data_IF_108030078309
#
_entry.id   IF_108030078309
#
_cell.length_a   1.000
_cell.length_b   1.000
_cell.length_c   1.000
_cell.angle_alpha   90.00
_cell.angle_beta   90.00
_cell.angle_gamma   90.00
#
_symmetry.space_group_name_H-M   'P 1'
#
loop_
_entity.id
_entity.type
_entity.pdbx_description
1 polymer ?
#
# COMPACT_ATOMS: atom_id res chain seq x y z
N UNK A 1 18.74 -17.94 20.38
CA UNK A 1 19.10 -18.96 19.16
C UNK A 1 19.31 -18.02 18.22
N UNK A 2 19.98 -18.36 17.64
CA UNK A 2 20.68 -17.35 16.63
C UNK A 2 19.27 -16.76 15.28
N UNK A 3 19.42 -15.59 14.96
CA UNK A 3 18.10 -15.60 14.07
C UNK A 3 18.70 -16.28 12.74
N UNK A 4 17.72 -17.08 11.80
CA UNK A 4 17.93 -17.05 10.15
C UNK A 4 18.03 -16.25 9.62
N UNK A 5 19.24 -16.59 8.76
CA UNK A 5 19.45 -15.68 7.49
C UNK A 5 18.33 -15.82 6.16
N UNK A 6 18.05 -14.27 5.99
CA UNK A 6 17.50 -14.62 4.88
C UNK A 6 18.42 -14.87 3.36
N UNK A 7 17.67 -15.66 2.81
CA UNK A 7 18.58 -15.95 1.13
C UNK A 7 17.88 -15.45 0.29
N UNK A 8 18.15 -14.95 -0.54
CA UNK A 8 17.82 -14.41 -1.90
C UNK A 8 17.73 -15.24 -2.48
N UNK A 9 16.81 -16.24 -3.11
CA UNK A 9 16.89 -17.43 -4.04
C UNK A 9 15.63 -17.43 -4.94
N UNK A 10 15.20 -16.35 -5.16
CA UNK A 10 14.02 -15.92 -5.69
C UNK A 10 13.60 -14.24 -5.98
N UNK A 11 12.74 -13.83 -7.31
CA UNK A 11 12.87 -12.66 -7.20
C UNK A 11 12.01 -11.67 -6.65
N UNK A 12 12.06 -11.16 -5.31
CA UNK A 12 11.19 -10.38 -5.08
C UNK A 12 9.85 -9.88 -5.19
N UNK A 13 8.64 -9.91 -4.80
CA UNK A 13 7.19 -8.52 -5.70
C UNK A 13 6.29 -8.93 -3.98
N UNK A 14 6.49 -7.00 -3.94
CA UNK A 14 5.23 -6.48 -2.88
C UNK A 14 4.00 -7.23 -3.82
N UNK A 15 3.40 -8.03 -3.10
CA UNK A 15 1.61 -7.99 -3.22
C UNK A 15 0.38 -7.40 -2.42
N UNK A 16 -0.34 -6.92 -2.38
CA UNK A 16 -1.32 -6.76 -1.15
C UNK A 16 -3.09 -7.37 -1.82
N UNK A 17 -3.58 -7.14 -0.61
CA UNK A 17 -5.03 -7.56 -1.03
C UNK A 17 -5.49 -6.30 -0.42
N UNK A 18 -6.70 -5.81 -1.74
CA UNK A 18 -7.40 -4.24 -1.61
C UNK A 18 -9.03 -4.92 -2.11
N UNK A 19 -10.11 -4.32 -1.60
CA UNK A 19 -11.22 -3.73 -2.05
C UNK A 19 -12.40 -3.80 -0.76
N UNK A 20 -13.61 -3.94 -0.71
CA UNK A 20 -14.62 -3.10 0.11
C UNK A 20 -14.61 -4.25 1.90
N UNK A 21 -14.83 -3.89 2.85
CA UNK A 21 -14.99 -4.29 4.30
C UNK A 21 -16.11 -5.22 3.77
N UNK A 22 -15.15 -6.88 4.51
CA UNK A 22 -16.43 -7.84 4.79
C UNK A 22 -16.22 -8.90 3.10
N UNK A 23 -15.51 -8.34 2.08
CA UNK A 23 -15.52 -8.98 0.64
C UNK A 23 -14.60 -10.30 1.08
N UNK A 24 -13.80 -10.29 1.70
CA UNK A 24 -12.95 -11.02 2.64
C UNK A 24 -11.38 -11.19 2.42
N UNK A 25 -11.04 -10.34 2.38
CA UNK A 25 -9.34 -10.05 2.26
C UNK A 25 -8.54 -10.76 3.26
N UNK A 26 -8.95 -10.86 4.24
CA UNK A 26 -8.18 -11.26 5.22
C UNK A 26 -8.37 -12.43 5.07
N UNK A 27 -9.65 -13.28 4.90
CA UNK A 27 -9.96 -15.00 4.52
C UNK A 27 -9.10 -15.43 3.66
N UNK A 28 -8.95 -14.05 2.65
CA UNK A 28 -8.07 -14.88 1.13
C UNK A 28 -6.45 -14.71 1.90
N UNK A 29 -6.31 -13.68 2.35
CA UNK A 29 -4.62 -14.12 3.11
C UNK A 29 -4.32 -14.94 3.84
N UNK A 30 -5.62 -15.45 4.69
CA UNK A 30 -4.94 -16.49 5.39
C UNK A 30 -5.04 -18.03 4.31
N UNK A 31 -6.33 -18.24 3.55
CA UNK A 31 -6.39 -19.23 2.21
C UNK A 31 -4.60 -19.30 1.79
N UNK A 32 -4.48 -18.35 1.57
CA UNK A 32 -3.41 -18.49 0.23
C UNK A 32 -1.90 -19.21 1.26
N UNK A 33 -1.74 -18.23 2.31
CA UNK A 33 -0.76 -18.56 2.84
C UNK A 33 -0.91 -20.27 3.59
N UNK A 34 -2.16 -21.08 3.81
CA UNK A 34 -2.47 -22.47 3.59
C UNK A 34 -2.15 -23.09 2.80
N UNK A 35 -2.94 -22.85 1.47
CA UNK A 35 -2.56 -23.51 0.32
C UNK A 35 -1.20 -23.64 0.03
N UNK A 36 -0.43 -22.54 0.20
CA UNK A 36 0.91 -22.72 -0.48
C UNK A 36 1.55 -23.56 0.58
N UNK A 37 1.69 -23.11 2.09
CA UNK A 37 1.87 -24.01 2.79
C UNK A 37 2.00 -25.46 2.50
N UNK A 38 1.00 -26.36 1.84
CA UNK A 38 0.78 -27.50 1.70
C UNK A 38 1.66 -27.74 0.56
N UNK A 39 1.98 -26.83 -0.43
CA UNK A 39 2.89 -26.98 -0.82
C UNK A 39 4.22 -26.66 -0.94
N UNK A 40 4.46 -26.38 0.39
CA UNK A 40 5.77 -26.01 0.87
C UNK A 40 6.25 -24.65 0.50
N UNK A 41 5.68 -23.93 -0.09
CA UNK A 41 6.06 -22.80 -0.48
C UNK A 41 5.71 -21.54 0.74
N UNK A 42 4.98 -22.03 1.74
CA UNK A 42 4.92 -20.72 3.43
C UNK A 42 4.63 -21.04 4.57
N UNK A 43 4.47 -20.49 5.44
CA UNK A 43 4.00 -21.12 7.20
C UNK A 43 2.59 -20.09 6.97
N UNK A 44 1.79 -21.50 7.09
CA UNK A 44 0.42 -20.95 7.37
C UNK A 44 0.17 -20.25 8.19
N UNK A 45 -0.46 -18.59 8.21
CA UNK A 45 -1.21 -17.66 8.79
C UNK A 45 -2.26 -17.59 8.86
N UNK A 46 -2.97 -18.21 10.40
CA UNK A 46 -4.37 -18.12 10.45
C UNK A 46 -4.90 -16.70 10.86
N UNK A 47 -6.41 -16.68 10.57
CA UNK A 47 -7.20 -15.33 10.02
C UNK A 47 -6.82 -14.62 11.52
N UNK A 48 -6.93 -15.02 12.65
CA UNK A 48 -6.58 -14.45 14.32
C UNK A 48 -5.15 -14.44 14.26
N UNK A 49 -4.60 -14.83 13.18
CA UNK A 49 -2.83 -14.22 13.98
C UNK A 49 -2.50 -13.43 12.51
N UNK A 50 -3.18 -12.75 11.73
CA UNK A 50 -3.81 -11.56 10.78
C UNK A 50 -3.99 -10.74 11.24
N UNK A 51 -5.06 -10.26 11.82
CA UNK A 51 -5.86 -9.41 12.84
C UNK A 51 -5.44 -9.70 14.30
N UNK A 52 -4.47 -9.42 14.85
CA UNK A 52 -3.68 -9.90 15.88
C UNK A 52 -4.84 -8.49 17.05
N UNK A 53 -4.92 -7.30 16.45
CA UNK A 53 -4.63 -6.66 17.85
C UNK A 53 -6.47 -6.84 18.49
N UNK A 54 -6.45 -6.46 19.58
CA UNK A 54 -8.24 -6.80 20.53
C UNK A 54 -9.49 -6.32 19.87
N UNK A 55 -8.84 -4.85 19.13
CA UNK A 55 -9.92 -4.03 18.61
C UNK A 55 -10.54 -4.50 17.14
N UNK A 56 -9.70 -5.20 16.24
CA UNK A 56 -9.49 -5.86 15.03
C UNK A 56 -10.20 -6.94 15.55
N UNK A 57 -10.39 -8.11 16.02
CA UNK A 57 -10.97 -9.16 17.11
C UNK A 57 -12.58 -8.84 17.02
N UNK A 58 -12.46 -8.02 18.33
CA UNK A 58 -13.52 -7.29 18.42
C UNK A 58 -14.30 -7.23 17.76
N UNK A 59 -14.52 -5.99 16.47
CA UNK A 59 -15.01 -5.73 15.33
C UNK A 59 -14.72 -6.40 14.29
N UNK A 60 -14.40 -8.05 14.20
CA UNK A 60 -13.84 -8.35 12.98
C UNK A 60 -13.34 -7.72 11.24
N UNK A 61 -12.65 -6.78 11.61
CA UNK A 61 -12.69 -6.33 10.50
C UNK A 61 -11.01 -5.61 11.02
N UNK A 62 -10.22 -5.63 9.76
CA UNK A 62 -8.94 -5.25 9.76
C UNK A 62 -8.74 -3.64 10.25
N UNK A 63 -7.40 -2.67 10.97
CA UNK A 63 -7.58 -1.90 11.23
C UNK A 63 -5.95 -1.36 10.26
N UNK A 64 -5.09 -2.27 10.71
CA UNK A 64 -3.57 -2.06 10.70
C UNK A 64 -3.16 -2.80 9.29
N UNK A 65 -2.58 -2.49 8.58
CA UNK A 65 -1.83 -3.60 7.47
C UNK A 65 -0.70 -4.43 8.01
N UNK A 66 -1.44 -5.62 8.22
CA UNK A 66 -0.68 -7.35 8.01
C UNK A 66 0.34 -7.32 6.99
N UNK A 67 1.34 -8.08 7.45
CA UNK A 67 2.45 -8.60 6.60
C UNK A 67 2.59 -10.05 6.69
N UNK A 68 2.03 -10.52 5.29
CA UNK A 68 3.05 -12.23 5.62
C UNK A 68 4.12 -12.16 4.30
N UNK A 69 4.49 -13.56 4.65
CA UNK A 69 5.31 -14.14 3.53
C UNK A 69 4.79 -15.50 2.63
N UNK A 70 5.56 -15.25 1.66
CA UNK A 70 4.67 -16.65 1.05
C UNK A 70 5.94 -17.10 -0.56
N UNK A 71 5.72 -17.89 -0.84
CA UNK A 71 6.26 -18.11 -2.08
C UNK A 71 5.85 -18.86 -2.99
N UNK A 72 5.80 -19.00 -4.62
CA UNK A 72 5.38 -19.85 -5.56
C UNK A 72 6.53 -20.60 -6.20
N UNK A 73 6.69 -21.07 -6.94
CA UNK A 73 8.11 -21.78 -7.99
C UNK A 73 8.54 -20.53 -8.23
N UNK A 74 8.04 -19.55 -8.98
CA UNK A 74 8.74 -18.55 -9.96
C UNK A 74 9.08 -17.07 -8.55
N UNK A 75 8.47 -17.14 -7.43
CA UNK A 75 8.38 -16.08 -6.90
C UNK A 75 8.49 -15.64 -5.06
N UNK A 76 9.12 -15.08 -4.66
CA UNK A 76 8.88 -14.90 -2.94
C UNK A 76 7.91 -13.73 -3.33
N UNK A 77 6.83 -13.36 -2.46
CA UNK A 77 6.08 -12.14 -1.88
C UNK A 77 6.28 -11.93 -0.42
N UNK A 78 6.30 -10.55 -0.20
CA UNK A 78 5.84 -10.11 0.64
C UNK A 78 4.19 -9.64 0.46
N UNK A 79 3.21 -10.35 1.25
CA UNK A 79 2.22 -9.87 0.80
C UNK A 79 1.26 -8.77 2.00
N UNK A 80 0.72 -7.62 1.38
CA UNK A 80 0.30 -6.68 2.62
C UNK A 80 -1.32 -6.89 2.64
N UNK A 81 -1.98 -7.30 3.66
CA UNK A 81 -3.48 -7.36 3.55
C UNK A 81 -3.75 -5.86 4.58
N UNK A 82 -4.13 -5.11 3.17
CA UNK A 82 -5.13 -3.43 3.23
C UNK A 82 -6.50 -3.88 4.48
N UNK A 83 -6.60 -2.78 5.49
CA UNK A 83 -8.04 -2.33 5.56
C UNK A 83 -9.16 -2.28 4.83
N UNK A 84 -10.38 -2.67 4.62
CA UNK A 84 -11.10 -2.06 3.87
C UNK A 84 -11.98 -1.14 4.08
N UNK A 85 -12.14 -0.78 5.61
CA UNK A 85 -13.24 0.05 6.17
C UNK A 85 -12.89 1.53 5.87
N UNK A 86 -13.48 2.74 5.64
CA UNK A 86 -12.80 3.78 4.99
C UNK A 86 -12.19 4.76 6.27
N UNK A 87 -12.63 4.61 7.58
CA UNK A 87 -11.99 5.53 8.81
C UNK A 87 -10.58 4.87 8.48
N UNK A 88 -10.08 3.75 8.01
CA UNK A 88 -9.12 3.51 7.78
C UNK A 88 -8.09 3.43 6.65
N UNK A 89 -8.64 4.28 5.74
CA UNK A 89 -8.32 4.38 4.46
C UNK A 89 -6.54 4.71 4.72
N UNK A 90 -6.33 5.98 5.54
CA UNK A 90 -4.97 5.80 5.49
C UNK A 90 -3.65 4.77 5.73
N UNK A 91 -4.25 3.87 6.29
CA UNK A 91 -3.42 2.93 6.53
C UNK A 91 -3.62 1.98 5.23
N UNK A 92 -4.74 1.83 4.38
CA UNK A 92 -4.64 1.65 3.04
C UNK A 92 -3.83 1.70 2.50
N UNK A 93 -3.57 3.65 1.83
CA UNK A 93 -3.07 4.26 1.27
C UNK A 93 -1.30 3.51 1.44
N UNK A 94 -1.03 3.51 2.96
CA UNK A 94 0.23 3.55 2.96
C UNK A 94 0.35 2.16 2.40
N UNK A 95 -0.30 0.29 2.83
CA UNK A 95 0.16 -0.73 2.44
C UNK A 95 -0.39 -0.29 0.63
N UNK A 96 -0.82 0.45 0.28
CA UNK A 96 -0.93 0.49 -1.30
C UNK A 96 0.12 0.80 -1.86
N UNK A 97 1.00 2.15 -1.62
CA UNK A 97 2.19 2.61 -1.72
C UNK A 97 3.60 1.54 -1.66
N UNK A 98 3.30 0.43 -1.08
CA UNK A 98 4.51 -0.66 -0.45
C UNK A 98 4.19 -1.58 -2.25
N UNK A 99 3.07 -1.84 -2.79
CA UNK A 99 2.65 -3.08 -3.85
C UNK A 99 3.14 -2.58 -4.95
N UNK A 100 3.79 -3.61 -5.26
CA UNK A 100 4.29 -3.99 -6.83
C UNK A 100 3.05 -4.45 -7.96
N UNK A 101 1.80 -4.98 -7.22
CA UNK A 101 1.29 -5.41 -7.91
C UNK A 101 -0.07 -5.53 -6.66
N UNK A 102 -1.29 -6.02 -6.74
CA UNK A 102 -2.68 -6.00 -6.32
C UNK A 102 -3.40 -6.69 -6.70
N UNK A 103 -4.23 -7.37 -5.75
CA UNK A 103 -5.06 -8.70 -5.91
C UNK A 103 -6.66 -7.25 -5.24
N UNK A 104 -7.31 -7.49 -6.02
CA UNK A 104 -8.76 -6.77 -6.28
C UNK A 104 -9.52 -8.12 -5.81
N UNK A 105 -10.01 -7.88 -3.99
CA UNK A 105 -10.99 -8.87 -3.44
C UNK A 105 -12.61 -8.07 -3.75
N UNK A 106 -13.34 -8.69 -4.93
CA UNK A 106 -15.16 -8.55 -5.02
C UNK A 106 -15.71 -9.62 -4.79
N UNK A 107 -16.58 -9.53 -3.64
CA UNK A 107 -17.50 -10.34 -3.18
C UNK A 107 -18.50 -10.31 -4.87
N UNK A 108 -18.72 -11.69 -4.82
CA UNK A 108 -19.94 -12.30 -5.65
C UNK A 108 -21.38 -11.69 -5.92
N UNK A 109 -21.39 -11.99 -4.44
CA UNK A 109 -22.84 -11.81 -4.15
C UNK A 109 -23.62 -10.27 -4.11
N UNK A 110 -22.06 -9.28 -3.65
CA UNK A 110 -22.56 -7.68 -3.69
C UNK A 110 -22.21 -7.36 -5.07
N UNK A 111 -21.06 -7.56 -5.26
CA UNK A 111 -20.65 -7.01 -6.15
C UNK A 111 -19.60 -5.35 -6.20
N UNK A 112 -19.29 -4.75 -6.87
CA UNK A 112 -18.38 -3.43 -6.57
C UNK A 112 -18.94 -2.60 -5.90
N UNK A 113 -18.46 -2.52 -4.59
CA UNK A 113 -18.94 -1.48 -3.60
C UNK A 113 -18.43 -0.42 -3.67
N UNK A 114 -18.76 0.74 -2.10
CA UNK A 114 -18.09 2.12 -2.75
C UNK A 114 -16.69 2.14 -2.41
N UNK A 115 -16.20 1.14 -1.61
CA UNK A 115 -14.66 1.26 -1.17
C UNK A 115 -14.14 0.71 -2.29
N UNK A 116 -14.31 -0.52 -2.99
CA UNK A 116 -13.58 -0.88 -4.50
C UNK A 116 -13.47 0.21 -5.03
N UNK A 117 -14.45 1.03 -5.27
CA UNK A 117 -14.44 2.58 -6.20
C UNK A 117 -12.66 3.35 -5.58
N UNK A 118 -13.38 3.71 -4.59
CA UNK A 118 -11.96 4.24 -3.83
C UNK A 118 -10.32 3.36 -3.68
N UNK A 119 -10.55 2.05 -3.30
CA UNK A 119 -9.42 1.16 -3.39
C UNK A 119 -8.69 1.16 -4.47
N UNK A 120 -9.41 1.25 -5.81
CA UNK A 120 -9.46 0.96 -7.00
C UNK A 120 -8.49 2.38 -7.35
N UNK A 121 -9.13 3.53 -7.18
CA UNK A 121 -8.69 4.83 -7.27
C UNK A 121 -7.66 5.27 -6.70
N UNK A 122 -6.81 4.89 -5.00
CA UNK A 122 -5.94 4.98 -4.86
C UNK A 122 -4.77 4.17 -5.15
N UNK A 123 -4.75 2.77 -5.22
CA UNK A 123 -4.27 2.12 -6.15
C UNK A 123 -3.49 2.56 -7.40
N UNK A 124 -4.16 3.42 -7.85
CA UNK A 124 -4.01 3.87 -9.09
C UNK A 124 -3.31 5.05 -8.77
N UNK A 125 -3.57 5.90 -7.37
CA UNK A 125 -2.95 7.04 -6.99
C UNK A 125 -1.77 7.10 -6.69
N UNK A 126 -1.33 6.01 -6.43
CA UNK A 126 0.24 5.90 -5.37
C UNK A 126 0.67 4.43 -6.35
N UNK A 127 0.22 4.55 -7.75
CA UNK A 127 0.83 4.13 -8.74
C UNK A 127 1.25 2.47 -8.53
N UNK A 128 0.34 1.80 -8.21
CA UNK A 128 0.78 0.53 -8.22
C UNK A 128 0.15 -0.01 -9.69
N UNK A 129 1.04 -0.64 -10.46
CA UNK A 129 1.37 -0.85 -11.87
C UNK A 129 0.02 -2.17 -13.04
N UNK A 130 -0.21 -2.91 -12.05
CA UNK A 130 -1.04 -3.59 -12.19
C UNK A 130 -1.78 -4.72 -11.43
N UNK A 131 -3.47 -5.06 -11.31
CA UNK A 131 -4.05 -5.62 -10.58
C UNK A 131 -4.36 -7.31 -10.93
N UNK A 132 -4.70 -8.22 -9.93
CA UNK A 132 -5.79 -9.41 -10.47
C UNK A 132 -6.78 -9.12 -9.81
N UNK A 133 -7.72 -9.16 -9.92
CA UNK A 133 -9.24 -9.80 -9.41
C UNK A 133 -9.47 -11.06 -9.06
N UNK A 134 -9.70 -11.27 -7.53
CA UNK A 134 -10.38 -12.55 -6.89
C UNK A 134 -11.57 -12.22 -6.64
N UNK A 135 -12.68 -12.70 -7.72
CA UNK A 135 -14.05 -12.77 -6.98
C UNK A 135 -14.68 -13.66 -6.36
N UNK A 136 -14.31 -13.56 -4.79
CA UNK A 136 -14.36 -14.15 -3.71
C UNK A 136 -16.07 -14.20 -3.62
N UNK A 137 -16.40 -15.65 -2.57
CA UNK A 137 -17.43 -15.92 -2.35
C UNK A 137 -18.86 -16.28 -3.17
N UNK A 138 -18.33 -17.29 -4.53
CA UNK A 138 -19.24 -18.04 -5.62
C UNK A 138 -19.56 -19.02 -4.69
N UNK A 139 -19.36 -19.56 -3.75
CA UNK A 139 -20.22 -20.64 -3.29
C UNK A 139 -21.67 -19.71 -2.65
N UNK A 140 -21.24 -18.73 -2.24
CA UNK A 140 -22.82 -17.80 -2.35
C UNK A 140 -24.05 -17.58 -3.70
N UNK A 141 -23.45 -18.01 -4.29
CA UNK A 141 -24.16 -17.23 -5.93
C UNK A 141 -24.17 -18.59 -6.77
N UNK A 142 -25.26 -19.19 -6.76
CA UNK A 142 -26.12 -20.55 -7.65
C UNK A 142 -26.21 -20.07 -9.07
N UNK A 143 -26.47 -18.46 -10.08
CA UNK A 143 -27.02 -18.20 -10.88
C UNK A 143 -25.38 -17.69 -11.59
N UNK A 144 -24.81 -18.27 -12.19
CA UNK A 144 -23.76 -17.96 -13.78
C UNK A 144 -23.95 -16.40 -14.18
N UNK A 145 -25.49 -16.35 -14.46
CA UNK A 145 -25.10 -14.67 -15.19
C UNK A 145 -25.20 -13.73 -14.54
N UNK A 146 -25.38 -14.01 -13.50
CA UNK A 146 -25.33 -12.95 -12.05
C UNK A 146 -23.57 -12.95 -11.75
N UNK A 147 -23.04 -13.78 -11.96
CA UNK A 147 -21.04 -13.98 -11.72
C UNK A 147 -21.01 -13.66 -13.44
N UNK A 148 -21.26 -13.48 -14.54
CA UNK A 148 -20.92 -12.58 -15.81
C UNK A 148 -21.32 -11.55 -15.05
N UNK A 149 -22.26 -10.63 -14.97
CA UNK A 149 -22.85 -9.71 -14.96
C UNK A 149 -21.84 -8.43 -13.54
N UNK A 150 -21.07 -9.29 -12.71
CA UNK A 150 -20.65 -8.89 -11.62
C UNK A 150 -19.19 -8.44 -12.42
N UNK A 151 -18.61 -9.35 -13.36
CA UNK A 151 -17.39 -9.61 -13.44
C UNK A 151 -17.60 -8.57 -14.71
N UNK A 152 -18.61 -8.39 -15.63
CA UNK A 152 -18.45 -7.16 -16.58
C UNK A 152 -18.82 -5.99 -15.70
N UNK A 153 -19.45 -5.64 -14.64
CA UNK A 153 -19.32 -4.35 -13.85
C UNK A 153 -18.07 -3.98 -13.17
N UNK A 154 -17.34 -5.28 -12.42
CA UNK A 154 -15.87 -5.10 -12.31
C UNK A 154 -14.73 -4.44 -13.54
N UNK A 155 -15.31 -5.21 -14.85
CA UNK A 155 -13.90 -4.43 -16.02
C UNK A 155 -14.43 -3.28 -16.21
N UNK A 156 -15.49 -3.10 -16.21
CA UNK A 156 -16.23 -1.35 -16.61
C UNK A 156 -15.34 -0.63 -15.67
N UNK A 157 -15.77 -1.04 -14.16
CA UNK A 157 -15.15 -0.57 -13.50
C UNK A 157 -13.37 0.25 -13.28
N UNK A 158 -12.54 -0.89 -13.32
CA UNK A 158 -11.53 -0.94 -13.85
C UNK A 158 -11.13 0.00 -14.61
N UNK A 159 -11.72 0.00 -16.10
CA UNK A 159 -11.45 0.83 -17.36
C UNK A 159 -11.75 2.25 -16.71
N UNK A 160 -12.65 2.61 -16.08
CA UNK A 160 -12.88 3.50 -15.84
C UNK A 160 -11.94 4.39 -14.94
N UNK A 161 -11.31 3.46 -14.47
CA UNK A 161 -9.66 4.50 -13.55
C UNK A 161 -8.36 4.16 -13.85
N UNK A 162 -8.86 4.15 -15.78
CA UNK A 162 -7.27 3.57 -16.10
C UNK A 162 -6.54 2.35 -16.49
N UNK A 163 -7.23 1.52 -15.60
CA UNK A 163 -6.81 -0.20 -15.63
C UNK A 163 -7.06 -0.61 -17.04
N UNK A 164 -6.25 -1.83 -17.91
CA UNK A 164 -7.17 -2.29 -19.03
C UNK A 164 -7.88 -3.50 -17.92
N UNK A 165 -8.96 -2.97 -17.83
CA UNK A 165 -9.99 -3.72 -17.64
C UNK A 165 -10.54 -5.16 -18.30
N UNK A 166 -10.32 -5.19 -19.53
CA UNK A 166 -10.49 -6.29 -20.12
C UNK A 166 -9.55 -7.43 -20.62
N UNK A 167 -8.46 -6.75 -20.20
CA UNK A 167 -7.16 -7.96 -20.33
C UNK A 167 -6.80 -8.24 -18.99
N UNK A 168 -7.13 -7.80 -17.54
CA UNK A 168 -6.96 -7.98 -16.44
C UNK A 168 -7.73 -9.64 -16.21
N UNK A 169 -6.70 -9.99 -15.52
CA UNK A 169 -7.38 -11.88 -14.84
C UNK A 169 -8.64 -11.67 -13.75
N UNK A 170 -9.17 -12.17 -14.08
CA UNK A 170 -10.74 -12.64 -12.91
C UNK A 170 -10.63 -13.55 -12.71
N UNK A 171 -10.47 -14.10 -11.40
CA UNK A 171 -10.48 -15.84 -11.21
C UNK A 171 -11.05 -15.74 -10.02
N UNK A 172 -12.18 -16.48 -9.93
CA UNK A 172 -13.72 -16.75 -9.36
C UNK A 172 -13.31 -18.19 -8.40
N UNK A 173 -13.82 -17.91 -7.14
CA UNK A 173 -13.57 -18.78 -6.17
C UNK A 173 -14.11 -18.28 -4.85
N UNK A 174 -14.04 -18.98 -3.38
CA UNK A 174 -14.19 -19.34 -2.73
C UNK A 174 -12.97 -19.42 -1.63
N UNK A 175 -13.01 -18.16 -0.82
CA UNK A 175 -11.39 -18.35 -0.15
C UNK A 175 -11.88 -19.12 1.65
N UNK A 176 -12.78 -19.08 1.48
CA UNK A 176 -13.46 -19.69 3.02
C UNK A 176 -13.55 -21.33 2.84
N UNK A 177 -14.04 -21.65 1.12
CA UNK A 177 -14.26 -23.21 0.97
C UNK A 177 -12.25 -23.42 0.73
N UNK A 178 -11.70 -22.59 0.22
CA UNK A 178 -10.27 -23.04 0.51
C UNK A 178 -9.65 -23.16 2.10
N UNK A 179 -9.79 -22.86 2.87
CA UNK A 179 -10.17 -22.37 4.83
C UNK A 179 -10.17 -24.03 5.28
N UNK A 180 -11.73 -24.64 4.99
CA UNK A 180 -12.44 -25.50 5.13
C UNK A 180 -11.93 -26.68 4.85
N UNK A 181 -11.04 -26.67 3.38
CA UNK A 181 -11.08 -27.96 2.60
C UNK A 181 -12.40 -28.60 1.96
N UNK A 182 -13.66 -27.37 2.05
CA UNK A 182 -14.78 -28.28 1.38
C UNK A 182 -15.36 -28.09 0.20
N UNK A 183 -14.17 -27.75 -1.01
CA UNK A 183 -14.67 -28.00 -1.97
C UNK A 183 -13.06 -27.30 -3.12
N UNK A 184 -12.84 -28.31 -3.16
CA UNK A 184 -11.29 -28.74 -4.23
C UNK A 184 -11.11 -27.55 -5.44
N UNK A 185 -12.70 -27.54 -6.14
CA UNK A 185 -12.16 -26.40 -7.21
C UNK A 185 -12.23 -25.10 -6.81
N UNK A 186 -13.13 -24.63 -6.29
CA UNK A 186 -13.71 -23.61 -5.61
C UNK A 186 -12.57 -23.02 -4.72
N UNK A 187 -12.75 -23.62 -3.79
CA UNK A 187 -11.39 -23.73 -2.54
C UNK A 187 -9.92 -23.84 -3.37
N UNK A 188 -9.31 -24.71 -3.28
CA UNK A 188 -8.18 -24.34 -3.31
C UNK A 188 -7.32 -24.35 -4.78
N UNK A 189 -8.00 -25.08 -5.38
CA UNK A 189 -7.76 -25.12 -6.92
C UNK A 189 -8.11 -23.33 -7.63
N UNK A 190 -8.90 -22.80 -6.75
CA UNK A 190 -8.84 -21.16 -7.16
C UNK A 190 -7.63 -20.59 -7.25
N UNK A 191 -7.27 -20.73 -5.23
CA UNK A 191 -6.37 -20.03 -4.93
C UNK A 191 -5.00 -20.49 -5.66
N UNK A 192 -4.76 -21.68 -6.27
CA UNK A 192 -3.50 -21.93 -7.67
C UNK A 192 -3.54 -21.04 -8.68
N UNK A 193 -5.15 -20.90 -9.01
CA UNK A 193 -5.40 -20.42 -10.17
C UNK A 193 -4.51 -18.75 -10.32
N UNK A 194 -5.21 -17.88 -8.84
CA UNK A 194 -5.29 -16.97 -8.38
C UNK A 194 -3.53 -16.62 -8.72
N UNK A 195 -2.60 -17.49 -7.99
CA UNK A 195 -1.06 -17.19 -7.55
C UNK A 195 -0.63 -17.20 -9.25
N UNK A 196 -1.13 -18.17 -10.12
CA UNK A 196 -0.51 -18.05 -11.41
C UNK A 196 -1.36 -17.28 -11.91
N UNK A 197 -2.32 -16.45 -11.82
CA UNK A 197 -2.53 -15.00 -12.82
C UNK A 197 -1.40 -14.23 -11.98
N UNK A 198 -1.03 -13.64 -10.48
CA UNK A 198 -0.34 -13.23 -10.01
C UNK A 198 0.82 -12.96 -10.97
N UNK A 199 1.20 -14.47 -10.77
CA UNK A 199 2.92 -14.80 -11.49
C UNK A 199 3.14 -14.37 -12.73
N UNK A 200 2.35 -14.55 -13.62
CA UNK A 200 2.26 -14.29 -14.74
C UNK A 200 1.75 -12.69 -15.07
N UNK A 201 0.81 -12.25 -15.02
CA UNK A 201 0.40 -11.37 -14.83
C UNK A 201 0.80 -9.52 -14.02
N UNK A 202 1.19 -10.10 -13.09
CA UNK A 202 1.91 -8.81 -12.24
C UNK A 202 3.32 -8.87 -12.62
N UNK A 203 3.49 -7.48 -13.45
CA UNK A 203 5.57 -7.40 -13.72
C UNK A 203 6.25 -7.90 -12.73
N UNK A 204 7.56 -7.95 -12.93
CA UNK A 204 8.55 -8.19 -12.09
C UNK A 204 8.77 -6.63 -12.11
N UNK A 205 8.80 -5.95 -11.05
CA UNK A 205 9.10 -4.43 -10.57
C UNK A 205 10.98 -4.23 -10.93
N UNK A 206 11.43 -3.43 -11.12
CA UNK A 206 12.49 -2.75 -11.31
C UNK A 206 12.46 -2.36 -10.12
N UNK A 207 14.05 -2.46 -9.93
CA UNK A 207 14.64 -2.10 -8.58
C UNK A 207 15.67 -1.00 -8.84
N UNK A 208 15.41 0.02 -8.42
CA UNK A 208 16.17 1.40 -8.11
C UNK A 208 17.16 1.29 -7.55
N UNK A 209 18.45 0.36 -7.34
CA UNK A 209 18.97 -0.05 -6.35
C UNK A 209 20.52 0.50 -6.67
N UNK A 210 20.80 1.04 -7.34
CA UNK A 210 21.46 2.56 -7.74
C UNK A 210 21.36 4.19 -7.20
N UNK A 211 20.45 4.70 -6.91
CA UNK A 211 20.17 5.39 -6.73
C UNK A 211 20.24 5.52 -5.41
N UNK A 212 20.45 6.85 -4.01
CA UNK A 212 20.30 6.79 -2.97
C UNK A 212 19.68 6.48 -2.17
N UNK A 213 19.79 5.28 -1.16
CA UNK A 213 18.79 4.99 0.02
C UNK A 213 17.65 6.10 0.38
N UNK A 214 16.41 5.21 0.33
CA UNK A 214 15.55 6.17 0.69
C UNK A 214 14.50 4.98 1.19
N UNK A 215 13.87 5.10 2.67
CA UNK A 215 12.82 4.52 2.99
C UNK A 215 11.89 5.21 4.08
N UNK A 216 10.73 5.23 3.09
CA UNK A 216 9.38 5.72 4.67
C UNK A 216 9.38 4.97 5.66
N UNK A 217 9.09 5.49 6.92
CA UNK A 217 8.53 5.24 8.08
C UNK A 217 7.09 4.67 7.98
N UNK A 218 7.05 3.65 8.27
CA UNK A 218 5.54 2.98 8.31
C UNK A 218 5.02 3.13 9.91
N UNK A 219 5.89 1.86 11.04
CA UNK A 219 6.11 1.75 11.80
C UNK A 219 7.41 1.98 13.03
N UNK A 220 7.04 2.24 14.11
CA UNK A 220 8.20 2.09 15.36
C UNK A 220 8.28 1.33 16.23
N UNK A 221 9.23 0.87 16.41
CA UNK A 221 8.83 -0.46 17.95
C UNK A 221 10.15 0.25 18.78
N UNK A 222 9.93 -0.33 19.92
CA UNK A 222 11.09 -0.04 20.95
C UNK A 222 11.03 -1.57 21.29
N UNK A 223 12.53 -2.51 20.89
CA UNK A 223 12.46 -3.56 21.45
C UNK A 223 13.58 -3.84 22.64
N UNK A 224 13.30 -4.20 23.86
CA UNK A 224 13.67 -4.17 24.83
C UNK A 224 15.27 -4.76 24.41
N UNK A 225 16.98 -4.24 25.14
CA UNK A 225 18.07 -4.82 24.60
C UNK A 225 18.83 -4.48 23.64
N UNK A 226 17.80 -3.90 22.53
CA UNK A 226 17.99 -3.46 20.92
C UNK A 226 18.06 -2.38 20.11
N UNK A 227 17.24 -1.61 20.97
CA UNK A 227 17.04 -0.47 20.42
C UNK A 227 15.60 0.02 19.51
N UNK A 228 15.42 0.89 19.53
CA UNK A 228 14.19 1.62 18.18
C UNK A 228 14.68 0.94 16.85
N UNK A 229 13.57 0.43 16.38
CA UNK A 229 13.51 -0.64 14.86
C UNK A 229 12.39 0.43 14.35
N UNK A 230 12.58 0.88 13.17
CA UNK A 230 11.84 1.91 12.34
C UNK A 230 11.39 0.54 11.11
N UNK A 231 10.21 0.23 10.49
CA UNK A 231 10.11 -0.38 9.47
C UNK A 231 9.31 0.39 8.07
N UNK A 232 9.42 0.02 7.14
CA UNK A 232 9.31 0.52 5.94
C UNK A 232 9.60 -0.52 4.75
N UNK A 233 9.33 -0.38 3.55
CA UNK A 233 9.40 -0.51 2.64
C UNK A 233 10.80 0.54 1.68
N UNK A 234 11.91 -0.40 1.60
CA UNK A 234 12.55 0.34 0.77
C UNK A 234 12.31 1.00 -0.85
N UNK A 235 11.90 2.21 -0.53
CA UNK A 235 11.96 3.16 -1.97
C UNK A 235 12.85 2.85 -3.24
N UNK A 236 14.31 3.16 -2.53
CA UNK A 236 14.98 3.23 -3.77
C UNK A 236 16.51 3.17 -3.08
N UNK A 237 17.78 2.32 -3.77
CA UNK A 237 18.65 1.85 -3.21
C UNK A 237 19.34 1.09 -2.29
N UNK A 238 20.24 0.81 -1.61
CA UNK A 238 20.54 -0.15 -0.63
C UNK A 238 21.16 -0.03 0.62
N UNK A 239 20.93 -0.26 1.67
CA UNK A 239 21.23 -0.13 2.84
C UNK A 239 22.26 -1.21 3.59
N UNK A 240 23.29 -0.97 4.36
CA UNK A 240 24.10 -1.81 4.53
C UNK A 240 23.84 -1.68 6.40
N UNK A 241 24.45 -2.78 6.94
CA UNK A 241 24.83 -2.95 8.22
C UNK A 241 25.66 -1.57 8.59
N UNK A 242 25.35 -0.78 9.22
CA UNK A 242 26.77 0.61 10.12
C UNK A 242 26.81 1.37 9.18
N UNK A 243 26.01 1.80 7.75
CA UNK A 243 25.86 2.89 7.08
C UNK A 243 24.99 3.89 7.94
N UNK A 244 25.87 5.03 7.65
CA UNK A 244 25.12 6.37 8.21
C UNK A 244 24.03 6.75 7.95
N UNK A 245 22.87 7.13 8.35
CA UNK A 245 21.34 7.60 8.02
C UNK A 245 20.78 8.82 8.51
N UNK A 246 20.16 9.62 7.54
CA UNK A 246 19.80 10.54 8.22
C UNK A 246 17.86 10.67 8.25
N UNK A 247 17.44 10.97 9.18
CA UNK A 247 15.77 10.55 9.65
C UNK A 247 15.22 12.20 9.15
N UNK A 248 14.62 12.17 8.15
CA UNK A 248 13.98 13.44 7.64
C UNK A 248 12.54 13.47 7.65
N UNK A 249 12.33 14.82 7.45
CA UNK A 249 10.40 15.38 7.51
C UNK A 249 9.70 15.19 9.00
N UNK A 250 8.64 16.15 8.95
CA UNK A 250 7.91 16.76 10.47
C UNK A 250 8.59 17.18 11.15
N UNK A 251 9.85 17.01 11.39
CA UNK A 251 11.41 17.44 12.63
C UNK A 251 12.30 18.00 11.71
N UNK A 252 12.81 18.20 12.95
CA UNK A 252 14.32 18.40 12.54
C UNK A 252 14.88 17.38 12.19
N UNK A 253 16.08 17.05 10.90
CA UNK A 253 16.60 16.56 10.82
C UNK A 253 17.77 15.40 12.06
N UNK A 254 17.52 14.38 12.28
CA UNK A 254 18.35 13.23 12.82
C UNK A 254 18.75 12.79 12.21
N UNK A 255 20.47 12.31 12.76
CA UNK A 255 21.18 11.70 12.29
C UNK A 255 21.31 10.22 13.24
N UNK A 256 21.76 9.18 12.31
CA UNK A 256 21.81 7.59 13.20
C UNK A 256 22.45 7.14 11.93
N UNK A 257 22.57 5.82 12.87
CA UNK A 257 23.46 4.63 12.16
C UNK A 257 22.81 3.34 11.75
N UNK A 258 22.51 2.75 10.74
CA UNK A 258 21.95 1.20 10.68
C UNK A 258 22.64 0.20 11.66
N UNK A 259 22.36 -0.41 12.53
CA UNK A 259 22.95 -1.32 12.81
C UNK A 259 22.16 -2.93 13.00
N UNK A 260 21.73 -2.90 12.13
CA UNK A 260 20.87 -4.35 11.56
C UNK A 260 19.92 -4.47 10.99
N UNK A 261 19.49 -5.01 9.83
CA UNK A 261 18.63 -5.19 9.05
C UNK A 261 17.74 -6.59 9.37
N UNK A 262 16.30 -6.42 9.36
CA UNK A 262 15.87 -7.47 8.96
C UNK A 262 14.53 -7.17 8.48
N UNK A 263 13.96 -8.71 7.20
CA UNK A 263 12.79 -9.14 7.05
C UNK A 263 12.17 -10.42 7.53
N UNK A 264 11.14 -10.16 7.79
CA UNK A 264 10.18 -11.41 8.38
C UNK A 264 11.26 -12.00 9.15
N UNK A 265 11.51 -11.46 10.27
CA UNK A 265 12.00 -11.96 11.59
C UNK A 265 13.78 -12.67 11.36
N UNK A 266 14.04 -12.88 10.08
CA UNK A 266 15.57 -12.88 9.42
C UNK A 266 16.48 -12.11 9.32
N UNK A 267 17.70 -12.18 9.07
CA UNK A 267 18.58 -11.30 9.39
C UNK A 267 19.32 -10.85 8.05
N UNK A 268 19.33 -9.67 7.68
CA UNK A 268 19.90 -9.65 6.26
C UNK A 268 21.28 -8.61 6.30
N UNK A 269 22.53 -8.80 5.62
CA UNK A 269 23.14 -8.51 5.80
C UNK A 269 23.21 -7.10 4.63
N UNK A 270 22.39 -6.56 4.16
CA UNK A 270 21.54 -5.60 3.24
C UNK A 270 20.42 -5.67 2.62
N UNK A 271 19.69 -4.46 3.06
CA UNK A 271 18.17 -3.92 2.47
C UNK A 271 18.67 -3.44 1.40
N UNK A 272 17.71 -3.62 -0.24
CA UNK A 272 17.57 -3.26 -0.93
C UNK A 272 16.18 -2.76 -1.55
N UNK A 273 16.22 -2.28 -2.64
CA UNK A 273 14.87 -1.36 -3.06
C UNK A 273 13.86 -2.50 -3.26
N UNK A 274 12.98 -1.95 -3.21
CA UNK A 274 11.65 -3.02 -2.99
C UNK A 274 11.51 -4.29 -1.41
N UNK A 275 12.40 -4.30 -0.57
CA UNK A 275 12.37 -4.85 0.49
C UNK A 275 11.62 -4.02 1.46
N UNK A 276 10.56 -4.70 2.22
CA UNK A 276 9.76 -4.68 3.55
C UNK A 276 10.98 -4.85 4.90
N UNK A 277 11.55 -3.88 4.94
CA UNK A 277 12.31 -4.25 6.51
C UNK A 277 12.50 -3.61 7.85
N UNK A 278 12.55 -4.26 8.67
CA UNK A 278 13.37 -3.42 9.93
C UNK A 278 14.52 -2.51 10.14
N UNK A 279 14.75 -1.67 10.37
CA UNK A 279 16.21 -1.14 10.48
C UNK A 279 16.49 -0.73 12.21
N UNK A 280 17.35 -1.50 12.81
CA UNK A 280 17.85 -1.02 13.96
C UNK A 280 18.20 0.40 14.13
N UNK A 281 17.98 1.45 14.98
CA UNK A 281 18.74 2.45 14.67
C UNK A 281 19.30 2.57 15.81
N UNK A 282 20.62 3.35 15.95
CA UNK A 282 21.79 3.48 16.89
C UNK A 282 21.50 5.08 17.69
N UNK A 283 20.95 4.71 18.81
CA UNK A 283 21.17 6.14 19.49
C UNK A 283 19.67 7.01 19.48
N UNK A 284 19.06 6.16 19.42
CA UNK A 284 17.64 6.89 18.64
C UNK A 284 16.41 6.18 19.53
N UNK A 285 15.63 6.86 20.32
CA UNK A 285 14.54 6.72 21.17
C UNK A 285 13.39 6.58 20.46
N UNK A 286 12.11 5.65 20.75
CA UNK A 286 11.42 5.81 20.54
C UNK A 286 10.94 7.23 19.81
N UNK A 287 10.67 7.96 21.05
CA UNK A 287 9.61 9.44 20.47
C UNK A 287 10.32 10.23 19.79
N UNK A 288 11.67 10.12 19.41
CA UNK A 288 12.58 10.59 18.47
C UNK A 288 12.21 10.47 16.57
N UNK A 289 11.60 9.44 16.59
CA UNK A 289 11.18 8.98 15.40
C UNK A 289 9.78 9.10 14.99
N UNK A 290 8.77 9.08 14.12
CA UNK A 290 7.45 8.97 13.68
C UNK A 290 7.47 8.53 12.39
N UNK A 291 6.56 7.17 12.63
CA UNK A 291 5.88 7.32 11.00
C UNK A 291 5.47 8.69 10.12
N UNK A 292 6.38 9.04 8.99
CA UNK A 292 6.06 9.61 7.77
C UNK A 292 7.19 10.28 7.35
N UNK A 293 7.95 10.32 8.54
CA UNK A 293 9.61 10.38 7.84
C UNK A 293 9.91 9.68 7.66
N UNK A 294 11.39 10.10 6.51
CA UNK A 294 11.91 8.62 5.78
C UNK A 294 13.00 8.97 6.44
N UNK A 295 13.89 7.40 6.53
CA UNK A 295 15.19 6.63 6.29
C UNK A 295 16.07 7.31 5.25
N UNK A 296 17.14 8.18 5.09
CA UNK A 296 17.80 8.24 3.89
C UNK A 296 18.69 8.43 4.09
N UNK A 297 19.97 8.36 2.86
CA UNK A 297 21.17 8.78 3.08
C UNK A 297 21.52 10.23 2.84
N UNK A 298 22.87 10.24 3.79
CA UNK A 298 23.39 11.30 4.22
C UNK A 298 22.80 12.89 3.14
N UNK A 299 22.17 13.61 2.97
CA UNK A 299 21.81 14.57 1.94
C UNK A 299 21.65 14.12 0.65
N UNK A 300 20.47 13.37 0.73
CA UNK A 300 19.77 12.34 -0.46
C UNK A 300 19.06 13.44 -0.71
N UNK A 301 18.28 13.65 0.25
CA UNK A 301 16.62 14.34 -0.02
C UNK A 301 16.69 15.69 1.00
N UNK A 302 15.65 16.36 1.20
CA UNK A 302 15.47 17.33 1.89
C UNK A 302 14.27 17.27 2.23
N UNK A 303 13.86 18.20 3.67
CA UNK A 303 12.66 18.74 4.18
C UNK A 303 11.90 19.41 3.63
N UNK A 304 10.66 19.91 3.08
CA UNK A 304 10.37 20.93 2.26
C UNK A 304 8.57 20.98 3.06
N UNK A 305 8.41 22.75 3.05
CA UNK A 305 6.99 23.52 3.37
C UNK A 305 6.18 23.51 2.09
N UNK A 306 6.73 23.93 0.95
CA UNK A 306 6.66 25.08 -0.01
C UNK A 306 6.95 23.98 -1.27
N UNK A 307 5.61 23.73 -2.16
CA UNK A 307 5.61 23.29 -3.45
C UNK A 307 4.78 23.86 -4.15
N UNK A 308 4.94 23.78 -5.40
CA UNK A 308 4.28 23.91 -6.79
C UNK A 308 4.33 22.43 -7.25
N UNK A 309 2.68 22.25 -7.54
CA UNK A 309 1.86 20.96 -8.28
C UNK A 309 1.18 21.03 -9.37
N UNK A 310 1.07 19.97 -10.12
CA UNK A 310 -0.21 20.05 -11.20
C UNK A 310 -0.77 18.81 -10.41
N UNK A 311 -2.44 18.66 -9.85
CA UNK A 311 -3.59 18.25 -9.59
C UNK A 311 -4.89 17.63 -10.21
N UNK A 312 -5.57 16.65 -9.74
CA UNK A 312 -6.64 16.49 -10.96
C UNK A 312 -7.85 16.79 -9.48
N UNK A 313 -8.58 17.47 -9.68
CA UNK A 313 -9.59 17.29 -8.40
C UNK A 313 -10.48 16.53 -9.19
N UNK A 314 -10.90 15.30 -8.27
CA UNK A 314 -11.74 13.92 -7.99
C UNK A 314 -13.60 14.61 -8.51
N UNK A 315 -14.32 14.46 -9.70
CA UNK A 315 -15.59 14.92 -9.89
C UNK A 315 -16.58 14.24 -8.94
N UNK A 316 -17.89 14.37 -8.54
CA UNK A 316 -18.61 13.79 -7.45
C UNK A 316 -19.28 12.78 -7.52
N UNK A 317 -18.96 12.29 -9.21
CA UNK A 317 -19.15 11.14 -9.47
C UNK A 317 -18.26 9.84 -9.67
N UNK A 318 -16.70 10.28 -9.08
CA UNK A 318 -15.88 9.88 -9.38
C UNK A 318 -15.61 9.55 -7.14
N UNK A 319 -16.25 9.97 -6.42
CA UNK A 319 -16.58 10.03 -5.32
C UNK A 319 -15.90 11.27 -4.10
N UNK A 320 -15.61 12.43 -5.31
CA UNK A 320 -14.84 13.74 -4.65
C UNK A 320 -16.00 14.21 -4.45
N UNK A 321 -15.15 15.76 -4.86
CA UNK A 321 -16.06 17.64 -4.18
C UNK A 321 -17.10 17.56 -5.32
N UNK A 322 -18.36 18.02 -5.25
CA UNK A 322 -19.34 18.80 -5.49
C UNK A 322 -19.37 20.35 -5.46
N UNK A 323 -18.56 20.81 -4.87
CA UNK A 323 -18.03 22.54 -4.61
C UNK A 323 -17.24 22.36 -5.60
N UNK A 324 -16.74 24.03 -5.32
CA UNK A 324 -15.33 24.67 -6.32
C UNK A 324 -14.71 24.65 -4.58
N UNK A 325 -13.38 25.22 -4.69
CA UNK A 325 -12.53 25.45 -3.95
C UNK A 325 -11.63 26.60 -4.49
N UNK A 326 -11.54 27.51 -3.37
CA UNK A 326 -10.86 28.79 -3.57
C UNK A 326 -9.49 28.21 -2.75
N UNK A 327 -8.63 29.84 -3.32
CA UNK A 327 -7.35 30.10 -2.57
C UNK A 327 -7.35 29.95 -1.01
N UNK A 328 -6.66 29.18 -0.16
CA UNK A 328 -6.32 29.23 1.31
C UNK A 328 -7.58 28.08 1.79
N UNK A 329 -7.76 27.60 0.62
CA UNK A 329 -8.60 25.90 0.91
C UNK A 329 -7.27 25.00 1.44
N UNK A 330 -8.12 24.19 2.55
CA UNK A 330 -6.77 23.65 3.77
C UNK A 330 -7.59 22.02 3.55
N UNK A 331 -6.67 21.13 2.79
CA UNK A 331 -7.04 19.96 3.05
C UNK A 331 -5.87 19.09 3.49
N UNK A 332 -6.10 17.90 3.43
CA UNK A 332 -4.76 16.91 3.42
C UNK A 332 -4.30 16.55 2.76
N UNK A 333 -2.77 16.64 2.46
CA UNK A 333 -2.15 15.89 1.67
C UNK A 333 -1.29 14.94 1.87
N UNK A 334 -1.33 13.66 1.44
CA UNK A 334 -0.91 12.40 1.71
C UNK A 334 0.42 12.23 1.27
N UNK A 335 1.59 12.28 1.78
CA UNK A 335 2.59 11.69 1.23
C UNK A 335 3.00 10.58 1.09
N UNK A 336 3.37 9.34 0.78
CA UNK A 336 3.80 8.38 1.27
C UNK A 336 3.40 7.56 2.39
N UNK A 337 3.76 7.62 3.93
CA UNK A 337 3.04 7.07 4.81
C UNK A 337 2.59 8.13 5.97
N UNK A 338 2.19 9.23 5.46
CA UNK A 338 1.22 10.36 6.34
C UNK A 338 0.95 10.83 5.99
N UNK A 339 0.19 12.83 6.48
CA UNK A 339 -0.46 13.37 5.76
C UNK A 339 -0.38 14.06 6.46
N UNK A 340 -0.30 15.42 5.96
CA UNK A 340 0.02 16.83 6.03
C UNK A 340 -0.89 17.93 5.95
N UNK A 341 -1.68 18.84 6.39
CA UNK A 341 -2.40 20.09 6.94
C UNK A 341 -1.92 20.81 5.43
N UNK A 342 -2.29 21.11 4.11
CA UNK A 342 -1.48 22.29 3.78
C UNK A 342 -2.38 23.32 3.22
N UNK A 343 -2.38 24.51 3.28
CA UNK A 343 -2.71 25.48 2.54
C UNK A 343 -2.88 25.64 0.85
N UNK A 344 -3.88 25.84 0.08
CA UNK A 344 -3.35 26.07 -1.37
C UNK A 344 -3.41 27.29 -1.63
N UNK A 345 -2.70 27.91 -3.00
CA UNK A 345 -2.43 28.88 -3.24
C UNK A 345 -2.76 29.03 -5.10
N UNK A 346 -4.26 29.46 -5.62
CA UNK A 346 -4.09 29.62 -6.60
C UNK A 346 -3.55 30.49 -7.45
N UNK A 347 -2.93 29.79 -8.84
CA UNK A 347 -2.46 31.36 -10.40
C UNK A 347 -2.94 32.21 -9.75
N UNK A 348 -2.94 33.31 -10.43
CA UNK A 348 -2.93 34.66 -10.78
C UNK A 348 -4.46 34.54 -11.98
N UNK A 349 -5.32 34.96 -11.34
CA UNK A 349 -6.08 35.05 -12.35
C UNK A 349 -7.02 33.76 -12.40
N UNK A 350 -7.02 33.03 -11.52
CA UNK A 350 -7.82 31.43 -11.32
C UNK A 350 -8.45 32.01 -9.85
N UNK A 351 -10.06 32.22 -10.30
CA UNK A 351 -10.41 32.56 -9.17
C UNK A 351 -11.37 31.61 -7.96
N UNK A 352 -11.65 30.30 -8.94
CA UNK A 352 -12.02 29.25 -8.56
C UNK A 352 -11.06 28.14 -8.52
N UNK A 353 -11.55 26.55 -8.13
CA UNK A 353 -11.20 25.33 -8.87
C UNK A 353 -12.69 24.88 -8.81
N UNK A 354 -12.91 23.79 -9.86
CA UNK A 354 -13.91 23.32 -10.05
C UNK A 354 -13.79 21.71 -9.89
N UNK A 355 -14.74 21.21 -9.66
CA UNK A 355 -14.58 19.12 -9.48
C UNK A 355 -14.35 19.29 -10.89
N UNK A 356 -13.35 17.76 -11.38
CA UNK A 356 -12.93 17.61 -13.02
C UNK A 356 -12.23 18.74 -13.62
N UNK A 357 -11.40 19.62 -12.51
CA UNK A 357 -10.56 20.07 -13.41
C UNK A 357 -8.89 19.36 -13.09
N UNK A 358 -7.84 19.95 -14.03
CA UNK A 358 -6.46 19.93 -13.89
C UNK A 358 -6.14 21.33 -13.21
N UNK A 359 -5.08 21.54 -12.81
CA UNK A 359 -4.51 22.64 -12.06
C UNK A 359 -3.32 22.55 -11.41
N UNK A 360 -2.52 23.97 -11.98
CA UNK A 360 -1.08 24.02 -10.94
C UNK A 360 -1.56 24.71 -9.88
N UNK A 361 -1.08 24.46 -9.12
CA UNK A 361 -1.32 25.53 -7.87
C UNK A 361 -0.16 24.88 -6.82
N UNK A 362 0.48 26.26 -6.11
CA UNK A 362 1.07 26.04 -5.16
C UNK A 362 0.67 25.76 -3.61
N UNK A 363 1.00 25.16 -3.16
CA UNK A 363 0.53 24.34 -1.54
C UNK A 363 1.97 24.55 -0.50
N UNK A 364 1.27 25.51 0.72
CA UNK A 364 2.34 25.58 1.82
C UNK A 364 1.64 24.32 3.14
N UNK A 365 2.75 23.51 3.27
CA UNK A 365 2.19 22.78 4.35
C UNK A 365 2.35 23.41 5.68
N UNK A 366 1.95 22.89 6.37
CA UNK A 366 2.27 23.44 8.12
C UNK A 366 3.51 22.25 8.87
N UNK A 367 3.70 21.40 8.17
CA UNK A 367 4.93 20.25 9.20
C UNK A 367 5.79 20.19 7.51
N UNK A 368 7.20 19.97 7.76
CA UNK A 368 8.38 20.06 6.49
C UNK A 368 7.99 18.47 6.05
N UNK A 369 8.06 18.08 4.98
CA UNK A 369 7.78 16.55 4.64
C UNK A 369 9.05 16.24 3.47
N UNK A 370 9.62 15.31 3.53
CA UNK A 370 10.70 14.80 2.75
C UNK A 370 10.11 14.74 1.60
N UNK A 371 10.53 15.27 0.50
CA UNK A 371 9.92 15.64 -1.01
C UNK A 371 11.02 15.86 -2.09
N UNK A 372 10.80 15.46 -3.50
CA UNK A 372 11.42 15.73 -4.60
C UNK A 372 10.28 15.66 -5.49
N UNK A 373 10.77 16.64 -6.33
CA UNK A 373 9.98 16.51 -7.65
C UNK A 373 9.75 15.37 -8.18
N UNK A 374 8.91 15.29 -8.41
CA UNK A 374 7.89 13.75 -9.23
C UNK A 374 7.05 13.27 -8.17
N UNK A 375 7.34 13.65 -6.71
CA UNK A 375 6.44 12.93 -5.57
C UNK A 375 4.99 12.92 -5.74
N UNK A 376 3.99 11.85 -5.57
CA UNK A 376 3.07 11.83 -6.13
C UNK A 376 2.16 12.05 -4.66
N UNK A 377 1.32 12.61 -4.68
CA UNK A 377 0.31 12.77 -3.51
C UNK A 377 -1.29 12.58 -3.66
N UNK A 378 -2.31 12.46 -2.26
CA UNK A 378 -3.91 12.27 -2.81
C UNK A 378 -3.84 13.60 -1.70
N UNK A 379 -5.10 14.21 -2.20
CA UNK A 379 -5.75 15.28 -1.19
C UNK A 379 -6.84 14.77 -0.86
N UNK A 380 -7.23 15.05 0.69
CA UNK A 380 -8.30 14.42 0.97
C UNK A 380 -8.86 15.71 1.97
N UNK A 381 -10.47 15.47 2.05
CA UNK A 381 -11.33 16.17 2.75
C UNK A 381 -12.40 15.92 3.75
N UNK A 382 -12.46 15.79 5.02
CA UNK A 382 -13.73 15.12 5.73
C UNK A 382 -13.99 13.91 5.41
N UNK A 383 -12.30 12.75 5.44
CA UNK A 383 -12.54 11.39 5.11
C UNK A 383 -12.24 10.71 3.60
N UNK A 384 -12.71 11.46 2.82
CA UNK A 384 -12.65 11.46 1.34
C UNK A 384 -11.69 11.87 0.53
N UNK A 385 -11.32 11.07 -0.35
CA UNK A 385 -10.11 11.55 -1.48
C UNK A 385 -11.08 12.45 -2.63
N UNK A 386 -10.34 13.93 -2.75
CA UNK A 386 -10.84 14.93 -3.19
C UNK A 386 -9.72 15.66 -4.89
N UNK A 387 -8.53 14.80 -4.84
CA UNK A 387 -7.63 14.80 -5.62
C UNK A 387 -6.86 13.93 -5.84
N UNK A 388 -6.04 14.02 -6.77
CA UNK A 388 -4.21 13.82 -6.89
C UNK A 388 -3.57 14.61 -7.65
N UNK A 389 -2.31 14.34 -7.17
CA UNK A 389 -1.11 15.11 -7.87
C UNK A 389 0.26 14.88 -7.51
N UNK A 390 0.87 15.77 -8.64
CA UNK A 390 2.64 15.08 -8.02
C UNK A 390 2.83 16.62 -7.98
N UNK A 391 4.03 16.35 -7.02
CA UNK A 391 5.26 17.78 -6.81
C UNK A 391 5.87 17.95 -8.42
N UNK A 392 5.61 19.25 -9.09
CA UNK A 392 6.25 19.75 -10.16
C UNK A 392 7.39 20.32 -9.95
N UNK A 393 7.16 21.14 -8.29
CA UNK A 393 8.72 22.18 -8.10
C UNK A 393 8.76 21.88 -6.60
N UNK A 394 9.95 21.91 -6.26
CA UNK A 394 10.05 22.35 -4.53
C UNK A 394 10.37 23.51 -4.53
N UNK A 395 9.85 24.61 -3.40
CA UNK A 395 9.89 25.97 -3.47
C UNK A 395 10.65 25.77 -1.91
N UNK A 396 10.39 25.69 -1.32
CA UNK A 396 11.07 25.78 0.47
C UNK A 396 10.45 24.66 1.63
#
# INVERSE_FOLDING_TARGET
MAKEKFERNKPHCNIGTIGHVDHGKTTLTAAITKVLAEAGGAEFTAYDQIDKAPEEKARGITISTAHVEYETEGRHYAHVDCPGHADYVKNMITGAAQMDGAILVVSAADGPMPQTREHILLARQVGVPALVVFMNKVDQVDDEELLELVELEVRELLSSYDFPGDDIPIVKGSALAAIEDSDATTGNGSIMELMAAVDNYIPQPERPNDQPFLMPIEDVFSISGRGTVVTGRVETGVINVNDAVEIIGIRETGKSVCTGVEMFRKLLDQGEAGDNVGLLLRGINRDDVERGQVIAAPGSISPHTKFSCEAYILTKEEGGRHTPFFSNYRPQFYFRTTDVTGSVVLPDGTEMVMPGDNISMEVNLIAPIAMDEGLRFAIREGGRTVGAGVVAKVIE
#
